data_IF_961252535041
#
_entry.id   IF_961252535041
#
_cell.length_a   1.000
_cell.length_b   1.000
_cell.length_c   1.000
_cell.angle_alpha   90.00
_cell.angle_beta   90.00
_cell.angle_gamma   90.00
#
_symmetry.space_group_name_H-M   'P 1'
#
loop_
_entity.id
_entity.type
_entity.pdbx_description
1 polymer ?
#
# COMPACT_ATOMS: atom_id res chain seq x y z
N UNK A 1 -1.90 -29.10 14.48
CA UNK A 1 -2.10 -27.75 15.44
C UNK A 1 -2.90 -26.23 13.90
N UNK A 2 -3.55 -25.67 14.70
CA UNK A 2 -4.35 -25.00 14.35
C UNK A 2 -3.53 -23.63 14.08
N UNK A 3 -3.42 -22.72 12.88
CA UNK A 3 -2.76 -21.38 12.66
C UNK A 3 -3.31 -20.64 14.67
N UNK A 4 -4.38 -20.70 14.78
CA UNK A 4 -4.56 -19.49 16.32
C UNK A 4 -4.56 -20.22 17.49
N UNK A 5 -3.74 -21.99 17.29
CA UNK A 5 -2.79 -22.57 18.52
C UNK A 5 -1.32 -21.83 18.41
N UNK A 6 -0.88 -22.01 17.23
CA UNK A 6 0.26 -22.20 17.23
C UNK A 6 0.80 -20.70 17.03
N UNK A 7 -0.27 -19.59 16.92
CA UNK A 7 0.36 -18.13 17.42
C UNK A 7 0.20 -17.95 18.64
N UNK A 8 -1.09 -18.51 19.53
CA UNK A 8 -1.51 -18.49 20.94
C UNK A 8 0.02 -19.03 21.72
N UNK A 9 0.93 -20.79 21.30
CA UNK A 9 1.94 -21.00 21.88
C UNK A 9 2.75 -20.22 21.48
N UNK A 10 3.60 -19.86 20.48
CA UNK A 10 4.39 -18.28 20.33
C UNK A 10 4.32 -17.51 20.57
N UNK A 11 2.82 -16.67 20.96
CA UNK A 11 3.18 -15.72 22.15
C UNK A 11 3.38 -16.13 23.50
N UNK A 12 3.00 -17.01 24.03
CA UNK A 12 3.15 -17.50 25.25
C UNK A 12 4.67 -17.71 25.35
N UNK A 13 5.43 -18.39 24.52
CA UNK A 13 6.98 -18.79 24.37
C UNK A 13 8.02 -17.28 24.38
N UNK A 14 7.64 -16.58 23.25
CA UNK A 14 7.83 -14.82 23.55
C UNK A 14 8.03 -14.05 24.71
N UNK A 15 7.01 -14.45 25.15
CA UNK A 15 6.62 -13.30 26.60
C UNK A 15 7.40 -14.29 27.41
N UNK A 16 7.31 -15.59 27.66
CA UNK A 16 8.54 -16.10 28.78
C UNK A 16 9.80 -15.88 28.21
N UNK A 17 10.33 -15.34 27.22
CA UNK A 17 11.68 -14.94 26.71
C UNK A 17 12.34 -13.91 26.63
N UNK A 18 10.70 -13.30 27.03
CA UNK A 18 10.77 -11.70 27.59
C UNK A 18 11.49 -10.91 26.28
N UNK A 19 10.89 -11.30 25.11
CA UNK A 19 11.05 -10.54 23.89
C UNK A 19 10.43 -9.22 23.11
N UNK A 20 11.22 -8.14 23.78
CA UNK A 20 10.35 -6.65 23.43
C UNK A 20 9.33 -6.47 22.11
N UNK A 21 10.06 -7.39 20.58
CA UNK A 21 9.52 -7.04 19.77
C UNK A 21 8.21 -8.28 19.22
N UNK A 22 7.69 -8.77 20.63
CA UNK A 22 6.91 -9.98 20.11
C UNK A 22 5.29 -9.73 18.91
N UNK A 23 5.12 -8.40 19.16
CA UNK A 23 4.19 -8.25 18.22
C UNK A 23 3.79 -8.30 16.97
N UNK A 24 4.98 -7.64 16.85
CA UNK A 24 5.89 -7.44 15.46
C UNK A 24 6.18 -9.31 14.83
N UNK A 25 6.52 -10.06 15.61
CA UNK A 25 6.98 -11.39 15.16
C UNK A 25 6.08 -12.15 14.93
N UNK A 26 5.32 -11.82 15.83
CA UNK A 26 3.39 -12.62 15.75
C UNK A 26 2.94 -11.78 14.43
N UNK A 27 3.08 -10.93 14.42
CA UNK A 27 2.07 -10.05 12.76
C UNK A 27 2.64 -11.01 11.55
N UNK A 28 4.31 -10.80 11.45
CA UNK A 28 5.09 -11.69 10.59
C UNK A 28 4.57 -13.27 10.62
N UNK A 29 4.34 -14.26 11.32
CA UNK A 29 4.19 -15.44 11.55
C UNK A 29 2.49 -16.01 11.15
N UNK A 30 1.75 -14.37 11.35
CA UNK A 30 0.05 -14.54 10.97
C UNK A 30 -0.09 -14.17 9.64
N UNK A 31 1.14 -13.73 8.99
CA UNK A 31 1.06 -13.35 7.45
C UNK A 31 1.45 -14.71 6.50
N UNK A 32 2.65 -14.95 7.02
CA UNK A 32 2.94 -16.33 6.47
C UNK A 32 2.08 -17.52 6.67
N UNK A 33 1.16 -17.77 7.48
CA UNK A 33 0.23 -18.34 7.46
C UNK A 33 -1.13 -18.16 6.27
N UNK A 34 -1.15 -16.93 6.52
CA UNK A 34 -2.45 -16.44 5.44
C UNK A 34 -1.57 -16.19 4.01
N UNK A 35 -0.44 -16.44 3.65
CA UNK A 35 0.39 -17.13 2.23
C UNK A 35 0.14 -18.47 2.23
N UNK A 36 0.55 -19.39 3.03
CA UNK A 36 0.67 -20.37 2.77
C UNK A 36 -0.69 -20.87 2.76
N UNK A 37 -1.12 -20.59 3.20
CA UNK A 37 -2.97 -21.41 3.14
C UNK A 37 -3.88 -20.56 1.89
N UNK A 38 -3.60 -19.77 1.42
CA UNK A 38 -4.27 -19.15 0.24
C UNK A 38 -3.25 -20.16 -1.32
N UNK A 39 -2.14 -20.19 -0.76
CA UNK A 39 -1.56 -21.40 -1.78
C UNK A 39 -2.09 -22.49 -1.69
N UNK A 40 -3.03 -22.86 -0.78
CA UNK A 40 -3.58 -24.23 -0.76
C UNK A 40 -3.36 -25.45 0.07
N UNK A 41 -2.00 -24.63 1.21
CA UNK A 41 -1.24 -25.95 2.11
C UNK A 41 -2.31 -25.64 3.56
N UNK A 42 -2.83 -26.78 4.32
CA UNK A 42 -3.61 -26.90 5.20
C UNK A 42 -2.45 -26.36 6.26
N UNK A 43 -3.02 -25.84 7.53
CA UNK A 43 -2.92 -25.21 8.51
C UNK A 43 -1.78 -25.84 9.48
N UNK A 44 -1.89 -27.39 9.22
CA UNK A 44 -1.02 -28.66 10.36
C UNK A 44 0.14 -28.55 9.39
N UNK A 45 0.43 -29.06 7.84
CA UNK A 45 1.27 -28.88 7.02
C UNK A 45 2.36 -27.39 7.46
N UNK A 46 1.49 -26.34 7.07
CA UNK A 46 2.32 -25.14 7.39
C UNK A 46 2.51 -25.07 8.55
N UNK A 47 2.28 -25.31 9.85
CA UNK A 47 2.72 -25.76 11.17
C UNK A 47 3.88 -26.33 10.97
N UNK A 48 3.23 -27.31 10.69
CA UNK A 48 4.86 -28.91 10.32
C UNK A 48 5.99 -28.40 10.07
N UNK A 49 5.76 -27.28 8.98
CA UNK A 49 6.86 -26.43 8.43
C UNK A 49 7.87 -25.77 9.17
N UNK A 50 6.86 -25.00 9.74
CA UNK A 50 7.49 -23.98 10.44
C UNK A 50 8.44 -24.25 11.69
N UNK A 51 8.51 -25.94 12.23
CA UNK A 51 8.54 -26.48 13.42
C UNK A 51 7.75 -25.84 14.74
N UNK A 52 8.87 -26.19 16.02
CA UNK A 52 7.95 -26.15 17.16
C UNK A 52 7.60 -24.59 17.29
N UNK A 53 7.04 -23.76 17.93
CA UNK A 53 6.96 -22.43 18.27
C UNK A 53 7.61 -22.28 19.67
N UNK A 54 7.77 -23.00 20.38
CA UNK A 54 9.07 -22.98 21.73
C UNK A 54 10.78 -23.02 20.96
N UNK A 55 10.64 -23.90 19.50
CA UNK A 55 12.34 -23.55 18.99
C UNK A 55 11.96 -22.44 18.13
N UNK A 56 11.34 -21.92 17.35
CA UNK A 56 11.06 -20.87 16.86
C UNK A 56 12.07 -19.36 18.09
N UNK A 57 10.43 -19.55 19.59
CA UNK A 57 10.66 -18.50 19.80
C UNK A 57 12.41 -18.51 20.54
N UNK A 58 12.98 -19.57 20.80
CA UNK A 58 14.48 -19.57 21.20
C UNK A 58 15.59 -18.93 20.74
N UNK A 59 15.12 -19.22 18.71
CA UNK A 59 15.88 -18.35 18.13
C UNK A 59 15.71 -16.58 18.33
N UNK A 60 15.08 -16.31 19.20
CA UNK A 60 14.87 -14.80 19.58
C UNK A 60 14.91 -14.55 20.71
N UNK A 61 15.89 -15.90 21.76
CA UNK A 61 16.19 -15.42 23.08
C UNK A 61 17.32 -14.77 23.30
N UNK A 62 17.32 -13.79 23.94
CA UNK A 62 18.53 -12.83 23.97
C UNK A 62 19.56 -13.37 24.82
N UNK A 63 19.36 -14.54 25.69
CA UNK A 63 20.34 -15.27 26.38
C UNK A 63 21.44 -16.30 25.73
N UNK A 64 20.91 -16.45 24.35
CA UNK A 64 21.90 -17.86 23.55
C UNK A 64 22.91 -17.16 23.01
N UNK A 65 22.94 -16.38 22.44
CA UNK A 65 24.52 -15.11 21.78
C UNK A 65 24.82 -14.64 22.23
N UNK A 66 26.11 -15.20 23.49
CA UNK A 66 27.54 -14.68 24.19
C UNK A 66 28.34 -14.07 22.42
N UNK A 67 28.46 -12.89 22.54
CA UNK A 67 29.64 -12.02 21.88
C UNK A 67 29.37 -11.27 20.71
N UNK A 68 28.03 -10.59 20.08
CA UNK A 68 28.28 -9.92 19.00
C UNK A 68 28.35 -8.05 19.73
N UNK A 69 29.50 -7.34 19.76
CA UNK A 69 29.94 -6.51 20.27
C UNK A 69 29.06 -5.82 19.79
N UNK A 70 28.08 -5.08 20.59
CA UNK A 70 27.00 -3.76 19.93
C UNK A 70 27.80 -2.52 19.02
N UNK A 71 27.24 -2.09 17.73
CA UNK A 71 28.15 -0.88 16.72
C UNK A 71 28.49 -0.44 17.68
N UNK A 72 29.91 0.20 16.96
CA UNK A 72 30.62 1.18 17.21
C UNK A 72 30.29 2.79 17.15
N UNK A 73 30.69 3.78 18.04
CA UNK A 73 30.13 4.78 17.98
C UNK A 73 30.20 5.24 16.97
N UNK A 74 31.14 5.12 15.88
CA UNK A 74 30.69 5.35 14.27
C UNK A 74 29.72 5.27 14.08
N UNK A 75 29.71 4.04 14.04
CA UNK A 75 28.49 3.61 12.99
C UNK A 75 27.04 3.63 13.73
N UNK A 76 26.81 3.97 15.29
CA UNK A 76 25.99 4.77 16.10
C UNK A 76 25.63 6.64 15.35
N UNK A 77 26.61 7.22 15.10
CA UNK A 77 26.82 8.78 14.55
C UNK A 77 26.17 8.24 12.86
N UNK A 78 26.44 7.47 12.32
CA UNK A 78 26.46 7.50 11.16
C UNK A 78 25.05 6.75 10.64
N UNK A 79 23.84 5.86 11.84
CA UNK A 79 22.71 5.29 11.97
C UNK A 79 21.80 6.54 12.19
N UNK A 80 22.23 7.13 13.31
CA UNK A 80 21.73 8.69 13.70
C UNK A 80 21.31 9.85 11.89
N UNK A 81 22.28 9.98 11.55
CA UNK A 81 22.58 11.15 10.35
C UNK A 81 21.63 9.98 8.97
N UNK A 82 21.45 8.48 9.06
CA UNK A 82 20.85 8.16 8.25
C UNK A 82 19.22 8.39 9.02
N UNK A 83 18.86 7.88 10.00
CA UNK A 83 17.67 8.18 10.43
C UNK A 83 16.65 9.31 10.18
N UNK A 84 18.07 10.09 10.34
CA UNK A 84 17.12 11.20 10.02
C UNK A 84 16.70 11.72 8.43
N UNK A 85 17.57 11.53 7.50
CA UNK A 85 18.08 11.67 6.07
C UNK A 85 16.66 10.84 5.64
N UNK A 86 16.26 9.31 6.51
CA UNK A 86 15.27 8.78 5.87
C UNK A 86 13.74 9.10 6.56
N UNK A 87 13.74 9.64 7.79
CA UNK A 87 12.49 10.51 8.51
C UNK A 87 11.87 11.63 7.27
N UNK A 88 13.34 12.41 6.99
CA UNK A 88 12.75 13.63 6.15
C UNK A 88 11.65 12.93 4.60
N UNK A 89 12.77 11.77 3.91
CA UNK A 89 12.16 11.44 2.61
C UNK A 89 11.12 10.30 3.09
N UNK A 90 10.32 10.33 4.34
CA UNK A 90 9.14 9.32 4.59
C UNK A 90 8.49 10.77 4.45
N UNK A 91 8.29 11.81 5.42
CA UNK A 91 8.19 12.27 5.58
C UNK A 91 7.30 13.20 4.13
N UNK A 92 7.91 13.50 3.06
CA UNK A 92 7.87 13.79 1.71
C UNK A 92 6.88 12.82 1.20
N UNK A 93 7.27 11.77 0.94
CA UNK A 93 6.53 10.53 0.29
C UNK A 93 4.80 10.53 1.48
N UNK A 94 5.11 10.62 2.39
CA UNK A 94 3.75 10.56 2.65
C UNK A 94 2.82 11.86 2.52
N UNK A 95 3.56 13.42 2.19
CA UNK A 95 2.76 14.46 2.26
C UNK A 95 2.41 14.10 0.84
N UNK A 96 3.42 13.70 -0.60
CA UNK A 96 2.78 13.35 -2.03
C UNK A 96 1.80 11.97 -2.03
N UNK A 97 1.94 11.32 -0.99
CA UNK A 97 0.79 10.48 -0.98
C UNK A 97 -0.45 11.09 -0.12
N UNK A 98 -0.81 12.16 0.73
CA UNK A 98 -1.70 12.51 0.73
C UNK A 98 -2.33 13.67 -0.49
N UNK A 99 -1.33 14.14 -1.36
CA UNK A 99 -1.91 14.95 -2.36
C UNK A 99 -2.43 13.70 -3.49
N UNK A 100 -1.91 12.65 -3.48
CA UNK A 100 -2.74 11.65 -4.32
C UNK A 100 -3.87 11.32 -3.92
N UNK A 101 -4.36 10.83 -2.93
CA UNK A 101 -5.53 10.51 -1.98
C UNK A 101 -6.78 11.68 -2.08
N UNK A 102 -5.98 13.13 -2.42
CA UNK A 102 -6.44 14.50 -2.09
C UNK A 102 -7.28 14.49 -3.83
N UNK A 103 -6.03 14.36 -4.49
CA UNK A 103 -6.72 13.81 -6.43
C UNK A 103 -7.43 13.28 -6.59
N UNK A 104 -7.59 12.15 -5.89
CA UNK A 104 -8.67 10.62 -6.39
C UNK A 104 -10.01 11.53 -5.64
N UNK A 105 -10.24 12.02 -4.63
CA UNK A 105 -11.03 12.39 -4.36
C UNK A 105 -11.48 13.61 -5.11
N UNK A 106 -11.40 14.60 -5.42
CA UNK A 106 -11.02 15.94 -6.18
C UNK A 106 -11.82 15.02 -7.70
N UNK A 107 -10.77 14.20 -8.12
CA UNK A 107 -11.39 13.30 -9.52
C UNK A 107 -12.62 13.07 -9.34
N UNK A 108 -12.76 12.13 -7.90
CA UNK A 108 -14.32 11.90 -7.86
C UNK A 108 -15.35 12.58 -8.01
N UNK A 109 -15.24 13.39 -7.18
CA UNK A 109 -16.24 14.46 -7.01
C UNK A 109 -16.44 14.59 -8.35
N UNK A 110 -15.51 15.29 -8.95
CA UNK A 110 -15.64 15.97 -10.88
C UNK A 110 -16.82 15.40 -11.84
N UNK A 111 -16.00 14.20 -11.87
CA UNK A 111 -16.05 12.46 -11.96
C UNK A 111 -18.59 12.32 -12.20
N UNK A 112 -18.45 12.84 -10.77
CA UNK A 112 -19.81 12.27 -10.13
C UNK A 112 -20.67 13.69 -10.39
N UNK A 113 -20.08 15.01 -10.38
CA UNK A 113 -20.77 16.20 -11.07
C UNK A 113 -21.04 15.95 -12.75
N UNK A 114 -19.89 15.71 -13.29
CA UNK A 114 -20.13 15.44 -14.85
C UNK A 114 -21.79 14.33 -15.50
N UNK A 115 -21.26 13.29 -14.49
CA UNK A 115 -22.43 12.43 -14.43
C UNK A 115 -23.93 12.72 -13.96
N UNK A 116 -24.05 13.99 -12.91
CA UNK A 116 -24.87 14.16 -12.06
C UNK A 116 -25.64 15.32 -12.92
N UNK A 117 -25.01 16.17 -13.82
CA UNK A 117 -25.38 17.26 -14.31
C UNK A 117 -25.10 18.47 -13.59
N UNK A 118 -24.41 18.52 -12.55
CA UNK A 118 -24.13 19.28 -11.56
C UNK A 118 -23.11 20.35 -12.02
N UNK A 119 -23.43 21.63 -11.95
CA UNK A 119 -22.21 22.74 -12.22
C UNK A 119 -22.10 23.23 -10.93
N UNK A 120 -21.08 22.97 -10.18
CA UNK A 120 -21.00 23.72 -8.81
C UNK A 120 -19.94 24.94 -9.11
N UNK A 121 -20.23 25.94 -8.39
CA UNK A 121 -19.65 27.49 -8.81
C UNK A 121 -19.55 27.70 -9.79
N UNK A 122 -20.26 26.94 -11.40
CA UNK A 122 -20.16 27.44 -12.76
C UNK A 122 -18.62 26.98 -13.23
N UNK A 123 -17.96 25.99 -12.24
CA UNK A 123 -16.36 25.41 -12.66
C UNK A 123 -16.65 25.00 -13.76
N UNK A 124 -17.58 23.89 -14.48
CA UNK A 124 -17.65 23.35 -15.34
C UNK A 124 -18.18 23.56 -16.59
N UNK A 125 -17.42 23.75 -17.99
CA UNK A 125 -17.96 24.47 -19.09
C UNK A 125 -18.88 23.62 -19.76
N UNK A 126 -19.83 24.40 -20.33
CA UNK A 126 -20.48 24.14 -21.06
C UNK A 126 -20.17 22.82 -22.04
N UNK A 127 -20.88 21.97 -22.18
CA UNK A 127 -21.03 20.68 -23.16
C UNK A 127 -22.28 19.91 -23.20
N UNK A 128 -22.57 19.35 -24.24
CA UNK A 128 -23.60 18.14 -24.30
C UNK A 128 -23.69 17.34 -23.15
N UNK A 129 -24.74 16.61 -23.07
CA UNK A 129 -25.01 15.79 -21.78
C UNK A 129 -24.41 14.43 -22.29
N UNK A 130 -24.61 14.05 -22.71
CA UNK A 130 -24.26 12.67 -23.59
C UNK A 130 -22.41 12.54 -23.32
N UNK A 131 -21.85 13.79 -23.90
CA UNK A 131 -20.72 13.99 -23.80
C UNK A 131 -19.49 14.32 -22.48
N UNK A 132 -20.85 14.94 -21.91
CA UNK A 132 -20.76 15.45 -20.01
C UNK A 132 -20.38 13.81 -19.41
N UNK A 133 -21.63 13.01 -19.87
CA UNK A 133 -21.89 11.90 -18.94
C UNK A 133 -20.76 10.67 -19.10
N UNK A 134 -20.14 10.73 -20.47
CA UNK A 134 -19.10 9.56 -20.65
C UNK A 134 -17.81 10.42 -20.28
N UNK A 135 -17.21 11.57 -20.06
CA UNK A 135 -16.07 12.49 -19.43
C UNK A 135 -16.22 11.71 -17.98
N UNK A 136 -17.29 11.84 -17.53
CA UNK A 136 -17.84 11.55 -16.20
C UNK A 136 -17.50 10.21 -15.69
N UNK A 137 -17.82 9.43 -16.32
CA UNK A 137 -17.50 7.79 -16.36
C UNK A 137 -16.26 7.50 -16.50
N UNK A 138 -15.30 8.19 -17.36
CA UNK A 138 -14.11 8.04 -17.90
C UNK A 138 -13.45 8.89 -16.99
N UNK A 139 -13.91 9.79 -16.27
CA UNK A 139 -13.17 10.64 -14.85
C UNK A 139 -12.98 10.06 -13.44
N UNK A 140 -14.13 9.16 -13.36
CA UNK A 140 -14.68 7.90 -12.03
C UNK A 140 -13.60 6.67 -12.25
N UNK A 141 -13.18 6.21 -13.35
CA UNK A 141 -12.31 5.51 -13.91
C UNK A 141 -10.61 5.78 -13.38
N UNK A 142 -10.16 7.19 -13.72
CA UNK A 142 -9.31 7.52 -13.59
C UNK A 142 -9.15 7.69 -11.66
N UNK A 143 -10.36 8.36 -10.85
CA UNK A 143 -10.50 8.34 -9.55
C UNK A 143 -10.16 7.00 -8.92
N UNK A 144 -10.51 5.87 -9.49
CA UNK A 144 -10.17 4.52 -8.86
C UNK A 144 -9.18 4.45 -9.25
N UNK A 145 -8.29 4.16 -10.26
CA UNK A 145 -6.44 4.35 -10.64
C UNK A 145 -5.72 4.66 -9.57
N UNK A 146 -6.38 6.42 -9.49
CA UNK A 146 -5.46 7.13 -8.21
C UNK A 146 -6.37 6.82 -6.97
N UNK A 147 -7.06 6.55 -6.62
CA UNK A 147 -7.33 5.34 -5.08
C UNK A 147 -6.84 4.40 -4.81
N UNK A 148 -6.47 3.52 -6.04
CA UNK A 148 -5.71 1.83 -6.02
C UNK A 148 -4.24 2.68 -5.54
N UNK A 149 -3.69 3.68 -6.33
CA UNK A 149 -2.27 3.78 -6.22
C UNK A 149 -2.19 4.65 -4.71
N UNK A 150 -2.56 5.34 -4.09
CA UNK A 150 -3.04 5.54 -2.95
C UNK A 150 -2.81 4.59 -1.85
N UNK A 151 -3.58 3.80 -2.06
CA UNK A 151 -3.94 2.77 -0.86
C UNK A 151 -2.07 2.01 -0.85
N UNK A 152 -1.60 1.42 -2.42
CA UNK A 152 -0.40 0.68 -2.61
C UNK A 152 1.00 1.75 -2.06
N UNK A 153 0.72 3.06 -2.73
CA UNK A 153 1.77 3.69 -2.18
C UNK A 153 1.92 3.75 -0.38
N UNK A 154 0.50 4.39 0.33
CA UNK A 154 0.60 4.28 2.04
C UNK A 154 1.30 2.88 1.77
N UNK A 155 0.63 1.39 1.82
CA UNK A 155 1.48 0.45 2.46
C UNK A 155 2.52 0.10 2.32
N UNK A 156 2.90 0.49 1.04
CA UNK A 156 4.41 0.81 0.59
C UNK A 156 5.60 1.48 1.85
N UNK A 157 4.60 2.73 2.20
CA UNK A 157 5.54 3.47 2.84
C UNK A 157 5.98 3.13 4.33
N UNK A 158 4.32 2.04 4.56
CA UNK A 158 4.49 1.92 6.09
C UNK A 158 5.42 0.58 6.01
N UNK A 159 5.69 0.14 5.12
CA UNK A 159 6.55 -1.11 4.99
C UNK A 159 8.00 -0.85 4.80
N UNK A 160 8.39 0.54 4.17
CA UNK A 160 9.89 0.98 4.25
C UNK A 160 10.23 1.06 5.59
N UNK A 161 9.19 1.41 6.38
CA UNK A 161 9.81 2.93 7.76
C UNK A 161 9.55 1.27 8.56
N UNK A 162 8.86 0.40 8.49
CA UNK A 162 8.96 -0.86 9.61
C UNK A 162 10.52 -1.56 8.79
N UNK A 163 10.51 -2.09 7.79
CA UNK A 163 11.78 -2.32 7.52
C UNK A 163 13.28 -1.97 7.95
N UNK A 164 12.93 -0.39 8.23
CA UNK A 164 14.39 0.46 8.27
C UNK A 164 14.72 0.68 9.79
N UNK A 165 13.28 0.92 10.30
CA UNK A 165 13.48 0.64 12.28
C UNK A 165 14.22 -0.25 12.35
N UNK A 166 13.58 -1.65 11.53
CA UNK A 166 14.28 -3.33 11.95
C UNK A 166 15.47 -3.46 11.83
N UNK A 167 16.35 -2.37 10.63
CA UNK A 167 17.47 -2.60 10.29
C UNK A 167 18.31 -1.76 11.50
N UNK A 168 17.67 -0.73 11.62
CA UNK A 168 18.20 -0.03 12.75
C UNK A 168 18.42 -0.83 13.86
N UNK A 169 17.10 -1.33 14.40
CA UNK A 169 17.44 -2.13 15.53
C UNK A 169 18.58 -3.12 15.78
N UNK A 170 18.61 -3.72 14.32
CA UNK A 170 19.59 -5.09 14.30
C UNK A 170 20.94 -4.64 13.96
N UNK A 171 21.57 -3.28 13.51
CA UNK A 171 22.59 -2.68 13.79
C UNK A 171 23.35 -2.05 15.46
N UNK A 172 22.14 -2.08 16.14
CA UNK A 172 22.20 -1.38 17.39
C UNK A 172 22.12 -2.45 18.73
N UNK A 173 21.47 -3.25 18.56
CA UNK A 173 21.41 -3.98 19.52
C UNK A 173 21.64 -5.68 19.56
N UNK A 174 21.83 -6.81 20.09
CA UNK A 174 22.70 -7.67 20.42
C UNK A 174 21.99 -8.85 19.89
N UNK A 175 20.69 -9.12 19.55
CA UNK A 175 19.83 -10.13 18.55
C UNK A 175 19.37 -9.72 17.57
N UNK A 176 20.21 -10.05 16.35
CA UNK A 176 19.86 -9.78 15.23
C UNK A 176 18.81 -10.97 14.98
N UNK A 177 17.39 -9.97 14.44
CA UNK A 177 16.28 -10.48 14.01
C UNK A 177 16.13 -10.27 12.57
N UNK A 178 15.36 -11.44 11.91
CA UNK A 178 15.36 -11.55 10.62
C UNK A 178 15.02 -10.56 9.77
N UNK A 179 15.75 -10.34 8.73
CA UNK A 179 15.42 -8.75 7.51
C UNK A 179 13.83 -8.85 7.28
N UNK A 180 13.68 -7.46 7.77
CA UNK A 180 12.11 -7.65 6.61
C UNK A 180 12.35 -7.43 5.25
N UNK A 181 11.16 -7.87 4.56
CA UNK A 181 11.11 -7.41 2.96
C UNK A 181 11.06 -6.41 3.23
N UNK A 182 11.60 -5.47 1.97
CA UNK A 182 10.88 -4.06 1.32
C UNK A 182 9.89 -3.52 0.19
N UNK A 183 9.59 -5.03 0.27
CA UNK A 183 8.12 -4.90 -0.55
C UNK A 183 6.80 -4.95 0.31
N UNK A 184 5.79 -4.38 0.70
CA UNK A 184 4.54 -4.28 1.38
C UNK A 184 4.04 -5.99 1.03
N UNK A 185 3.85 -6.70 2.11
CA UNK A 185 2.92 -7.51 1.83
C UNK A 185 1.82 -7.81 2.21
N UNK A 186 0.91 -8.29 1.47
CA UNK A 186 -0.27 -7.81 0.94
C UNK A 186 -1.23 -9.32 1.13
N UNK A 187 -2.42 -9.45 1.69
CA UNK A 187 -3.04 -10.30 1.66
C UNK A 187 -3.39 -11.20 0.18
N UNK A 188 -3.82 -12.17 0.26
CA UNK A 188 -3.22 -12.88 -1.31
C UNK A 188 -5.06 -11.96 -1.94
N UNK A 189 -6.15 -11.95 -1.01
CA UNK A 189 -7.66 -11.50 -1.20
C UNK A 189 -7.26 -10.03 -1.62
N UNK A 190 -6.57 -9.09 -0.64
CA UNK A 190 -6.47 -7.77 -1.29
C UNK A 190 -5.18 -7.43 -2.18
N UNK A 191 -4.39 -7.84 -2.62
CA UNK A 191 -3.48 -7.97 -3.92
C UNK A 191 -4.79 -7.91 -4.97
N UNK A 192 -5.52 -9.62 -5.27
CA UNK A 192 -6.32 -9.75 -6.21
C UNK A 192 -7.43 -8.50 -6.16
N UNK A 193 -8.10 -8.43 -5.51
CA UNK A 193 -9.23 -7.29 -5.81
C UNK A 193 -8.51 -5.72 -6.26
N UNK A 194 -7.19 -5.31 -5.45
CA UNK A 194 -6.41 -4.18 -5.94
C UNK A 194 -6.43 -3.95 -7.58
N UNK A 195 -5.80 -5.47 -7.37
CA UNK A 195 -4.90 -5.51 -9.35
C UNK A 195 -6.86 -6.23 -9.66
N UNK A 196 -7.64 -5.97 -9.81
CA UNK A 196 -8.85 -6.31 -10.88
C UNK A 196 -9.26 -4.75 -10.86
N UNK A 197 -9.27 -3.91 -9.38
CA UNK A 197 -9.97 -3.14 -9.46
C UNK A 197 -9.12 -1.98 -10.39
N UNK A 198 -7.66 -2.31 -10.41
CA UNK A 198 -7.15 -1.26 -11.43
C UNK A 198 -7.01 -1.42 -12.72
N UNK A 199 -7.24 -3.22 -13.17
CA UNK A 199 -6.85 -3.16 -14.16
C UNK A 199 -8.34 -3.01 -15.10
N UNK A 200 -9.77 -2.92 -14.21
CA UNK A 200 -10.88 -2.80 -14.92
C UNK A 200 -11.05 -1.27 -15.05
N UNK A 201 -10.17 -0.41 -13.99
CA UNK A 201 -10.62 1.09 -14.40
C UNK A 201 -9.38 1.81 -14.88
N UNK A 202 -8.66 0.78 -15.63
CA UNK A 202 -7.52 1.65 -17.07
C UNK A 202 -8.13 1.46 -17.99
N UNK A 203 -8.95 0.07 -18.37
CA UNK A 203 -9.90 -0.53 -19.68
C UNK A 203 -10.56 0.82 -19.56
N UNK A 204 -11.91 1.05 -18.25
CA UNK A 204 -13.08 1.61 -18.97
C UNK A 204 -12.11 3.10 -19.21
N UNK A 205 -11.09 3.65 -17.94
CA UNK A 205 -11.00 4.94 -18.46
C UNK A 205 -10.14 5.36 -20.04
N UNK A 206 -9.72 4.24 -20.91
CA UNK A 206 -8.96 4.48 -21.65
C UNK A 206 -10.01 4.06 -22.80
N UNK A 207 -10.90 3.36 -22.58
CA UNK A 207 -11.97 3.19 -23.65
C UNK A 207 -12.97 4.13 -23.66
N UNK A 208 -13.32 4.52 -22.29
CA UNK A 208 -14.47 5.60 -22.80
C UNK A 208 -13.76 7.36 -23.06
N UNK A 209 -12.30 7.44 -22.51
CA UNK A 209 -11.90 8.36 -22.85
C UNK A 209 -11.67 8.89 -24.29
N UNK A 210 -11.45 7.44 -25.74
CA UNK A 210 -11.88 7.66 -26.39
C UNK A 210 -12.97 7.82 -27.28
N UNK A 211 -13.99 7.60 -26.60
CA UNK A 211 -15.19 7.46 -26.90
C UNK A 211 -15.80 8.76 -26.36
N UNK A 212 -15.18 9.29 -25.32
CA UNK A 212 -16.22 10.64 -25.05
C UNK A 212 -15.55 11.87 -26.05
N UNK A 213 -14.27 11.72 -26.36
CA UNK A 213 -13.54 12.45 -27.03
C UNK A 213 -14.36 12.41 -28.55
N UNK A 214 -14.27 11.33 -29.41
CA UNK A 214 -15.17 10.98 -30.58
C UNK A 214 -16.38 11.32 -30.81
N UNK A 215 -17.20 11.42 -29.62
CA UNK A 215 -18.64 12.10 -28.90
C UNK A 215 -18.35 13.70 -29.03
N UNK A 216 -17.57 14.10 -28.53
CA UNK A 216 -17.31 15.57 -28.14
C UNK A 216 -17.33 16.43 -29.53
N UNK A 217 -16.15 15.76 -30.37
CA UNK A 217 -15.70 16.13 -31.66
C UNK A 217 -17.29 16.12 -32.73
N UNK A 218 -17.67 14.87 -32.67
CA UNK A 218 -19.36 15.17 -33.81
C UNK A 218 -19.83 15.85 -33.16
N UNK A 219 -19.88 16.33 -32.44
CA UNK A 219 -21.43 17.24 -31.70
C UNK A 219 -21.12 18.73 -31.94
N UNK A 220 -19.57 19.16 -31.78
CA UNK A 220 -19.24 19.71 -32.33
C UNK A 220 -19.06 20.22 -33.77
N UNK A 221 -19.21 18.95 -34.65
CA UNK A 221 -18.46 19.74 -35.68
C UNK A 221 -17.33 20.05 -36.06
N UNK A 222 -16.34 19.05 -35.16
CA UNK A 222 -14.45 20.11 -35.05
C UNK A 222 -13.84 19.76 -34.06
N UNK A 223 -12.62 19.24 -34.83
CA UNK A 223 -11.83 18.62 -33.70
C UNK A 223 -11.35 19.49 -32.39
N UNK A 224 -11.73 20.52 -32.07
CA UNK A 224 -11.43 21.21 -31.33
C UNK A 224 -12.44 21.32 -30.90
N UNK A 225 -13.26 20.76 -30.53
CA UNK A 225 -14.47 21.11 -29.65
C UNK A 225 -14.69 22.47 -28.60
N UNK A 226 -13.73 21.96 -27.69
CA UNK A 226 -13.39 23.13 -26.89
C UNK A 226 -13.48 24.56 -27.42
N UNK A 227 -13.00 24.94 -28.43
CA UNK A 227 -13.17 26.03 -28.87
C UNK A 227 -14.21 26.01 -29.59
N UNK A 228 -14.58 25.23 -29.93
CA UNK A 228 -16.33 25.51 -30.64
C UNK A 228 -17.31 26.01 -29.42
N UNK A 229 -17.12 25.62 -28.06
CA UNK A 229 -18.02 25.50 -26.55
C UNK A 229 -17.05 26.72 -25.90
N UNK A 230 -16.13 27.60 -26.54
CA UNK A 230 -15.42 28.43 -25.32
C UNK A 230 -14.86 28.15 -24.17
N UNK A 231 -14.37 27.14 -24.04
CA UNK A 231 -14.17 26.55 -22.71
C UNK A 231 -12.81 27.11 -22.15
N UNK A 232 -11.92 27.99 -23.14
CA UNK A 232 -11.10 28.90 -22.96
C UNK A 232 -11.11 30.10 -22.97
N UNK A 233 -10.96 31.19 -22.53
CA UNK A 233 -11.17 32.31 -22.78
C UNK A 233 -9.67 33.09 -23.14
#
# INVERSE_FOLDING_TARGET
MTKNEYLDKLRAELKKNNVADMGDIVSEYEQHFAFKLADGYGEEEIAAKLGAPEIVAAQFDSAGEAGKAGAGAFVKIGLFFTAIFESLLYIVFLAWNIALGASAVAIAVLGGCLVGGLNIMGLIPYMPYSGSLLLGLCVLGLASIFGVATVYCFAFLKQMIKASVRWHKNMTGNSALPPLSWNPQFSPKTRRTLRNILLWSVIVFGVLFVIAFVVLMLQAGAMGFWHHWNWFV
#
